data_IF_669646782088
#
_entry.id   IF_669646782088
#
_cell.length_a   1.000
_cell.length_b   1.000
_cell.length_c   1.000
_cell.angle_alpha   90.00
_cell.angle_beta   90.00
_cell.angle_gamma   90.00
#
_symmetry.space_group_name_H-M   'P 1'
#
loop_
_entity.id
_entity.type
_entity.pdbx_description
1 polymer ?
#
# COMPACT_ATOMS: atom_id res chain seq x y z
N UNK A 1 6.38 13.09 5.64
CA UNK A 1 7.09 12.41 4.88
C UNK A 1 6.52 10.87 4.25
N UNK A 2 7.30 10.78 2.70
CA UNK A 2 6.23 10.05 2.32
C UNK A 2 6.61 8.01 2.14
N UNK A 3 6.15 7.53 1.52
CA UNK A 3 6.84 6.22 1.47
C UNK A 3 5.99 5.12 0.33
N UNK A 4 7.06 4.23 -0.43
CA UNK A 4 6.35 3.49 -1.54
C UNK A 4 6.26 2.34 -0.73
N UNK A 5 5.69 1.62 -1.09
CA UNK A 5 4.63 0.32 -0.45
C UNK A 5 4.72 -0.26 -1.87
N UNK A 6 5.16 -1.80 -1.86
CA UNK A 6 4.75 -2.64 -2.78
C UNK A 6 4.34 -3.57 -2.46
N UNK A 7 2.94 -4.38 -2.91
CA UNK A 7 2.50 -5.37 -1.99
C UNK A 7 2.17 -6.23 -3.18
N UNK A 8 1.85 -7.54 -2.67
CA UNK A 8 1.66 -8.70 -3.54
C UNK A 8 0.56 -9.54 -2.48
N UNK A 9 -0.14 -10.69 -3.59
CA UNK A 9 -1.19 -11.50 -3.01
C UNK A 9 -0.25 -12.31 -2.72
N UNK A 10 -0.32 -13.25 -1.50
CA UNK A 10 0.57 -14.72 -1.42
C UNK A 10 -0.84 -15.30 -2.40
N UNK A 11 -0.91 -16.00 -3.57
CA UNK A 11 -1.22 -16.68 -4.55
C UNK A 11 -0.84 -18.01 -4.45
N UNK A 12 0.05 -18.30 -4.09
CA UNK A 12 0.42 -19.67 -3.51
C UNK A 12 0.14 -19.84 -2.76
N UNK A 13 -0.57 -19.28 -1.65
CA UNK A 13 -1.43 -20.40 -0.91
C UNK A 13 -2.44 -20.38 -0.38
N UNK A 14 -3.18 -18.89 -1.34
CA UNK A 14 -4.70 -18.78 -1.50
C UNK A 14 -5.19 -18.41 -2.75
N UNK A 15 -6.25 -18.79 -3.13
CA UNK A 15 -6.78 -18.86 -4.40
C UNK A 15 -7.71 -17.57 -4.52
N UNK A 16 -7.96 -17.48 -5.42
CA UNK A 16 -8.97 -16.18 -6.09
C UNK A 16 -10.13 -15.83 -5.32
N UNK A 17 -10.85 -17.34 -4.84
CA UNK A 17 -12.26 -17.95 -4.23
C UNK A 17 -12.17 -17.24 -2.52
N UNK A 18 -10.33 -17.22 -2.14
CA UNK A 18 -10.08 -16.97 -0.66
C UNK A 18 -10.41 -15.36 -0.95
N UNK A 19 -9.85 -14.85 -1.72
CA UNK A 19 -9.52 -13.62 -1.92
C UNK A 19 -10.95 -13.01 -2.23
N UNK A 20 -12.11 -12.90 -2.84
CA UNK A 20 -13.40 -12.56 -3.34
C UNK A 20 -13.69 -12.47 -1.55
N UNK A 21 -14.43 -12.59 -0.41
CA UNK A 21 -15.02 -12.63 0.75
C UNK A 21 -14.36 -11.41 1.29
N UNK A 22 -13.25 -10.96 1.03
CA UNK A 22 -12.14 -9.82 1.66
C UNK A 22 -12.17 -8.21 1.23
N UNK A 23 -12.61 -8.71 -0.42
CA UNK A 23 -12.12 -7.52 -1.49
C UNK A 23 -13.21 -6.37 -0.78
N UNK A 24 -14.64 -6.34 -0.27
CA UNK A 24 -15.17 -5.15 0.06
C UNK A 24 -14.46 -4.26 0.70
N UNK A 25 -13.98 -5.52 2.20
CA UNK A 25 -13.56 -4.43 3.04
C UNK A 25 -12.13 -3.91 2.66
N UNK A 26 -11.67 -5.06 2.15
CA UNK A 26 -10.11 -3.97 1.65
C UNK A 26 -10.51 -2.83 1.09
N UNK A 27 -11.25 -2.68 0.11
CA UNK A 27 -11.68 -1.53 -0.55
C UNK A 27 -12.15 -0.45 -0.01
N UNK A 28 -12.59 -0.37 1.10
CA UNK A 28 -13.47 0.51 2.11
C UNK A 28 -12.36 0.82 2.89
N UNK A 29 -11.41 0.52 2.93
CA UNK A 29 -9.95 0.09 4.21
C UNK A 29 -8.88 1.54 3.25
N UNK A 30 -9.20 1.13 1.46
CA UNK A 30 -8.24 1.76 1.26
C UNK A 30 -8.87 3.37 1.00
N UNK A 31 -10.31 3.59 0.54
CA UNK A 31 -10.63 4.78 0.37
C UNK A 31 -10.57 5.03 1.88
N UNK A 32 -11.22 4.64 3.20
CA UNK A 32 -10.68 5.54 3.96
C UNK A 32 -9.33 6.18 4.26
N UNK A 33 -8.13 5.28 3.89
CA UNK A 33 -6.57 6.20 3.72
C UNK A 33 -6.35 7.15 3.04
N UNK A 34 -7.31 6.80 1.88
CA UNK A 34 -7.16 8.19 0.77
C UNK A 34 -8.13 9.06 1.33
N UNK A 35 -9.20 9.01 1.74
CA UNK A 35 -9.83 10.25 2.29
C UNK A 35 -9.10 10.99 3.57
N UNK A 36 -8.39 10.07 4.36
CA UNK A 36 -7.95 10.57 5.20
C UNK A 36 -6.25 11.12 4.99
N UNK A 37 -6.04 11.41 4.19
CA UNK A 37 -4.69 11.74 2.94
C UNK A 37 -3.63 10.56 3.54
N UNK A 38 -3.58 9.30 4.26
CA UNK A 38 -2.60 8.73 4.81
C UNK A 38 -2.24 7.86 3.18
N UNK A 39 -3.10 7.45 2.30
CA UNK A 39 -2.40 7.20 1.31
C UNK A 39 -2.87 8.62 0.07
N UNK A 40 -1.68 8.51 -1.03
CA UNK A 40 -1.85 9.52 -1.53
C UNK A 40 -2.15 9.01 -3.14
N UNK A 41 -1.58 7.88 -3.24
CA UNK A 41 -2.10 7.12 -4.38
C UNK A 41 -2.05 5.90 -4.25
N UNK A 42 -3.06 5.14 -4.56
CA UNK A 42 -3.21 3.73 -4.52
C UNK A 42 -3.57 3.01 -6.37
N UNK A 43 -2.77 2.36 -6.62
CA UNK A 43 -2.48 1.54 -8.02
C UNK A 43 -2.74 -0.29 -7.88
N UNK A 44 -3.40 -0.63 -8.78
CA UNK A 44 -2.93 -2.24 -9.42
C UNK A 44 -1.63 -2.35 -9.75
N UNK A 45 -0.98 -3.31 -9.58
CA UNK A 45 -0.17 -4.12 -9.99
C UNK A 45 -0.73 -4.85 -11.41
N UNK A 46 0.06 -4.44 -12.69
CA UNK A 46 -0.02 -5.11 -13.61
C UNK A 46 1.00 -6.44 -13.83
N UNK A 47 2.14 -6.45 -13.15
CA UNK A 47 3.05 -7.83 -13.50
C UNK A 47 2.68 -8.85 -12.35
N UNK A 48 1.62 -8.94 -11.58
CA UNK A 48 1.40 -9.90 -10.74
C UNK A 48 0.10 -9.47 -9.77
N UNK A 49 -0.88 -9.90 -9.04
CA UNK A 49 -2.07 -9.53 -8.56
C UNK A 49 -1.58 -8.73 -7.16
N UNK A 50 -1.52 -7.69 -7.04
CA UNK A 50 -0.90 -6.84 -5.96
C UNK A 50 -1.53 -5.40 -5.98
N UNK A 51 -0.85 -4.25 -5.03
CA UNK A 51 -1.13 -3.14 -4.95
C UNK A 51 0.00 -2.12 -5.11
N UNK A 52 0.22 -1.61 -5.37
CA UNK A 52 1.65 -0.27 -4.98
C UNK A 52 1.13 0.77 -4.70
N UNK A 53 1.28 1.87 -3.80
CA UNK A 53 0.42 3.10 -3.16
C UNK A 53 1.73 3.90 -2.73
N UNK A 54 1.02 5.00 -2.42
CA UNK A 54 1.99 6.06 -1.88
C UNK A 54 1.46 6.56 -0.59
N UNK A 55 2.11 6.19 0.38
CA UNK A 55 1.55 6.87 1.99
C UNK A 55 2.48 7.95 2.38
N UNK A 56 1.89 8.42 3.19
CA UNK A 56 2.10 9.84 3.95
C UNK A 56 2.03 9.49 5.68
N UNK A 57 2.92 9.45 5.85
CA UNK A 57 3.14 8.91 7.67
C UNK A 57 4.74 9.99 8.07
N UNK A 58 4.63 10.22 9.33
CA UNK A 58 5.62 10.52 10.06
C UNK A 58 6.88 9.86 10.27
N UNK A 59 6.78 8.45 10.32
CA UNK A 59 7.98 7.78 10.35
C UNK A 59 7.45 6.25 9.96
N UNK A 60 8.46 5.51 9.51
CA UNK A 60 8.47 3.90 9.39
C UNK A 60 7.16 3.00 9.61
N UNK A 61 7.49 2.99 11.07
CA UNK A 61 6.78 2.41 11.90
C UNK A 61 4.68 3.62 11.56
N UNK A 62 4.78 4.15 11.82
CA UNK A 62 3.38 5.38 10.89
C UNK A 62 3.02 4.36 9.63
N UNK A 63 4.16 4.27 8.59
CA UNK A 63 3.52 4.11 7.68
C UNK A 63 3.31 2.27 7.68
N UNK A 64 3.86 1.37 8.43
CA UNK A 64 3.99 0.33 8.41
C UNK A 64 1.96 0.01 9.33
N UNK A 65 2.30 0.91 10.01
CA UNK A 65 0.51 0.66 11.11
C UNK A 65 -0.23 0.87 9.73
N UNK A 66 -0.21 1.79 8.28
CA UNK A 66 -1.12 1.89 7.63
C UNK A 66 -1.18 0.90 6.90
N UNK A 67 0.00 0.03 6.03
CA UNK A 67 -0.58 -1.10 5.60
C UNK A 67 -1.29 -2.46 6.61
N UNK A 68 -0.63 -2.32 7.77
CA UNK A 68 -1.55 -3.16 8.84
C UNK A 68 -2.63 -3.30 8.88
N UNK A 69 -3.86 -1.71 8.68
CA UNK A 69 -4.83 -1.69 8.38
C UNK A 69 -5.56 -2.32 7.56
N UNK A 70 -4.77 -2.72 6.15
CA UNK A 70 -5.49 -2.93 5.22
C UNK A 70 -6.30 -5.28 5.13
N UNK A 71 -7.29 -4.95 5.50
CA UNK A 71 -7.86 -6.63 5.62
C UNK A 71 -6.73 -7.80 4.85
N UNK A 72 -6.34 -7.75 4.05
CA UNK A 72 -5.64 -8.66 3.11
C UNK A 72 -4.19 -8.84 4.14
N UNK A 73 -3.80 -7.29 4.38
CA UNK A 73 -2.26 -7.76 5.08
C UNK A 73 -2.74 -8.64 6.96
N UNK A 74 -3.94 -7.96 7.05
CA UNK A 74 -4.05 -8.25 8.54
C UNK A 74 -4.02 -10.08 8.40
N UNK A 75 -4.94 -10.45 7.95
CA UNK A 75 -4.79 -12.24 7.33
C UNK A 75 -3.69 -12.92 6.87
N UNK A 76 -2.87 -12.07 6.61
CA UNK A 76 -1.40 -12.45 5.59
C UNK A 76 -1.75 -13.15 4.44
N UNK A 77 -3.09 -12.60 3.80
CA UNK A 77 -3.07 -13.01 2.52
C UNK A 77 -2.43 -12.00 1.62
N UNK A 78 -2.14 -10.97 1.87
CA UNK A 78 -1.25 -10.39 1.01
C UNK A 78 0.38 -9.65 1.97
N UNK A 79 1.36 -9.40 1.18
CA UNK A 79 2.50 -9.71 1.62
C UNK A 79 3.27 -8.19 1.07
N UNK A 80 4.14 -7.62 2.09
CA UNK A 80 4.50 -5.97 1.82
C UNK A 80 5.69 -6.59 1.05
N UNK A 81 6.28 -6.62 -0.21
CA UNK A 81 7.72 -6.56 -0.54
C UNK A 81 8.39 -5.76 -0.36
N UNK A 82 8.18 -4.13 -0.26
CA UNK A 82 8.83 -3.00 -0.22
C UNK A 82 8.16 -2.16 -0.03
N UNK A 83 8.34 -1.47 1.87
CA UNK A 83 8.29 -0.32 1.88
C UNK A 83 9.34 0.86 2.56
N UNK A 84 9.60 1.68 1.15
CA UNK A 84 10.57 2.62 1.27
C UNK A 84 10.17 3.84 1.20
N UNK A 85 11.12 4.36 2.35
CA UNK A 85 11.26 5.69 2.43
C UNK A 85 11.68 6.62 1.20
N UNK A 86 10.82 7.80 1.38
CA UNK A 86 10.89 8.99 0.14
C UNK A 86 11.67 10.07 0.46
N UNK A 87 12.31 10.90 -0.33
CA UNK A 87 12.47 12.40 -0.36
C UNK A 87 12.29 12.54 -1.58
N UNK A 88 12.00 14.55 -1.73
CA UNK A 88 11.76 14.77 -2.90
C UNK A 88 13.37 15.10 -3.70
N UNK A 89 13.12 14.51 -5.11
CA UNK A 89 14.29 14.85 -5.99
C UNK A 89 14.79 16.78 -5.92
N UNK A 90 15.84 16.97 -5.52
CA UNK A 90 16.42 18.25 -5.44
C UNK A 90 16.84 18.77 -6.86
N UNK A 91 16.98 17.51 -7.71
CA UNK A 91 17.05 18.28 -9.37
C UNK A 91 15.85 18.97 -9.93
N UNK A 92 14.94 19.44 -9.31
CA UNK A 92 13.60 19.77 -10.43
C UNK A 92 13.53 20.91 -9.59
N UNK A 93 14.30 21.24 -8.74
CA UNK A 93 14.28 22.92 -8.24
C UNK A 93 14.89 23.53 -9.07
N UNK A 94 14.62 25.34 -8.84
CA UNK A 94 15.56 26.26 -10.16
C UNK A 94 16.79 26.38 -10.10
N UNK A 95 17.27 26.50 -11.18
CA UNK A 95 18.37 26.89 -10.97
C UNK A 95 18.62 28.10 -10.39
N UNK A 96 20.08 28.41 -9.82
CA UNK A 96 20.38 29.24 -9.08
C UNK A 96 21.66 30.39 -9.24
#
# INVERSE_FOLDING_TARGET
MQFFALLRRDTDRFKDTDFAPHLPDEAEQRRRLYAEGAARSVWNRTDRPGAALVLEADDLNAAQARLDSLPLIKTGMMLVDALVPLMPYPGFGPRS
#
